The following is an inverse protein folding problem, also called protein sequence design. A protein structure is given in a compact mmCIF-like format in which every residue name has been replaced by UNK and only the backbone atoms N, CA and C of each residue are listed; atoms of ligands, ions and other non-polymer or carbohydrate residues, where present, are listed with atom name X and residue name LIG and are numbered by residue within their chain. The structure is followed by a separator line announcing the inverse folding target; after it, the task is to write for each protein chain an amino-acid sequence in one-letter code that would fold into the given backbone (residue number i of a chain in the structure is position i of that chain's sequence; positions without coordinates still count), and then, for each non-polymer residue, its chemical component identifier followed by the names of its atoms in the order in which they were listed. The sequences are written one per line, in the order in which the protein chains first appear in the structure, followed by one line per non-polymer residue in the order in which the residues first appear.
data_IF_212403732705
#
_entry.id   IF_212403732705
#
_cell.length_a   1.000
_cell.length_b   1.000
_cell.length_c   1.000
_cell.angle_alpha   90.00
_cell.angle_beta   90.00
_cell.angle_gamma   90.00
#
_symmetry.space_group_name_H-M   'P 1'
#
loop_
_entity.id
_entity.type
_entity.pdbx_description
1 polymer ?
#
# COMPACT_ATOMS: atom_id res chain seq x y z
N UNK A 1 23.79 -16.40 -18.46
CA UNK A 1 24.70 -14.63 -18.07
C UNK A 1 24.93 -14.95 -17.18
N UNK A 2 26.45 -13.66 -16.28
CA UNK A 2 26.71 -13.63 -15.11
C UNK A 2 25.50 -12.96 -14.28
N UNK A 3 25.20 -12.01 -15.06
CA UNK A 3 24.44 -11.00 -14.44
C UNK A 3 23.09 -10.71 -15.69
N UNK A 4 21.50 -10.55 -14.56
CA UNK A 4 20.69 -10.12 -15.70
C UNK A 4 19.73 -9.00 -14.37
N UNK A 5 19.09 -7.86 -15.22
CA UNK A 5 18.73 -6.95 -14.92
C UNK A 5 17.31 -7.17 -15.08
N UNK A 6 15.75 -6.97 -14.63
CA UNK A 6 14.52 -6.76 -15.57
C UNK A 6 13.52 -6.37 -14.33
N UNK A 7 13.21 -5.36 -15.13
CA UNK A 7 11.77 -5.08 -14.70
C UNK A 7 10.50 -5.04 -15.34
N UNK A 8 10.35 -6.46 -15.35
CA UNK A 8 9.02 -6.91 -16.44
C UNK A 8 7.70 -6.36 -15.72
N UNK A 9 6.57 -6.01 -17.26
CA UNK A 9 5.31 -5.80 -16.22
C UNK A 9 4.93 -6.43 -15.12
N UNK A 10 4.16 -5.74 -14.11
CA UNK A 10 3.52 -6.49 -13.21
C UNK A 10 2.60 -7.34 -13.02
N UNK A 11 2.23 -8.33 -12.58
CA UNK A 11 1.12 -8.87 -12.73
C UNK A 11 0.22 -9.39 -13.66
N UNK A 12 1.08 -9.21 -15.11
CA UNK A 12 0.30 -9.77 -16.27
C UNK A 12 -0.43 -10.44 -16.67
N UNK A 13 -1.43 -10.89 -17.30
CA UNK A 13 -2.02 -12.23 -17.79
C UNK A 13 -1.17 -12.84 -18.78
N UNK A 14 -0.82 -14.31 -18.65
CA UNK A 14 0.25 -15.19 -19.94
C UNK A 14 -0.37 -16.06 -20.23
N UNK A 15 0.24 -16.64 -21.37
CA UNK A 15 -0.24 -17.88 -21.93
C UNK A 15 0.52 -18.76 -21.31
N UNK A 16 0.31 -19.90 -19.87
CA UNK A 16 0.94 -20.78 -19.41
C UNK A 16 1.96 -21.90 -20.62
N UNK A 17 3.16 -22.10 -20.84
CA UNK A 17 3.63 -22.48 -21.71
C UNK A 17 4.52 -23.93 -21.33
N UNK A 18 4.16 -25.17 -21.26
CA UNK A 18 4.85 -26.27 -20.88
C UNK A 18 6.52 -26.47 -20.85
N UNK A 19 7.60 -25.48 -20.57
CA UNK A 19 9.00 -25.58 -20.49
C UNK A 19 9.27 -26.35 -19.68
N UNK A 20 10.96 -26.64 -19.72
CA UNK A 20 11.66 -27.53 -18.83
C UNK A 20 12.14 -26.45 -17.84
N UNK A 21 12.08 -25.50 -18.10
CA UNK A 21 12.37 -24.36 -16.85
C UNK A 21 11.77 -24.17 -15.83
N UNK A 22 10.57 -24.58 -15.71
CA UNK A 22 9.57 -24.66 -14.65
C UNK A 22 9.42 -25.92 -14.27
N UNK A 23 10.23 -26.82 -14.46
CA UNK A 23 9.72 -28.30 -13.99
C UNK A 23 10.10 -28.25 -12.79
N UNK A 24 11.03 -27.65 -12.09
CA UNK A 24 11.16 -27.80 -10.36
C UNK A 24 10.70 -27.02 -9.74
N UNK A 25 9.47 -26.16 -10.17
CA UNK A 25 9.15 -25.13 -9.66
C UNK A 25 8.02 -25.25 -9.71
N UNK A 26 7.09 -25.34 -10.37
CA UNK A 26 5.82 -25.57 -10.86
C UNK A 26 5.68 -24.08 -11.99
N UNK A 27 4.45 -23.59 -12.45
CA UNK A 27 3.83 -22.94 -13.33
C UNK A 27 3.44 -21.89 -12.78
N UNK A 28 3.31 -20.50 -13.23
CA UNK A 28 2.95 -19.13 -12.21
C UNK A 28 1.69 -19.24 -12.85
N UNK A 29 0.52 -18.67 -11.96
CA UNK A 29 -1.18 -18.74 -12.97
C UNK A 29 -0.76 -17.77 -13.73
N UNK A 30 -2.19 -18.09 -15.07
CA UNK A 30 -2.55 -17.68 -15.96
C UNK A 30 -2.57 -15.68 -16.05
N UNK A 31 -3.40 -15.44 -14.74
CA UNK A 31 -3.64 -13.96 -14.68
C UNK A 31 -2.03 -13.38 -13.89
N UNK A 32 -0.99 -13.89 -13.20
CA UNK A 32 0.01 -13.58 -12.67
C UNK A 32 1.21 -14.26 -13.41
N UNK A 33 1.49 -13.50 -14.35
CA UNK A 33 3.21 -13.69 -15.07
C UNK A 33 4.54 -13.26 -14.13
N UNK A 34 4.22 -13.04 -12.92
CA UNK A 34 5.50 -12.31 -12.12
C UNK A 34 6.42 -13.90 -12.15
N UNK A 35 6.10 -14.55 -11.23
CA UNK A 35 7.07 -15.67 -11.06
C UNK A 35 7.48 -16.73 -12.83
N UNK A 36 6.65 -16.35 -13.63
CA UNK A 36 6.97 -16.72 -14.54
C UNK A 36 8.42 -16.08 -15.59
N UNK A 37 8.71 -14.86 -15.33
CA UNK A 37 9.78 -13.81 -15.39
C UNK A 37 10.25 -13.98 -14.91
N UNK A 38 10.23 -14.42 -13.35
CA UNK A 38 11.68 -14.61 -12.35
C UNK A 38 11.94 -15.75 -12.66
N UNK A 39 11.32 -16.79 -12.58
CA UNK A 39 11.82 -17.59 -13.70
C UNK A 39 13.00 -18.27 -14.66
N UNK A 40 12.04 -17.27 -15.73
CA UNK A 40 12.66 -17.27 -16.69
C UNK A 40 14.57 -16.81 -16.84
N UNK A 41 14.65 -15.65 -16.40
CA UNK A 41 15.67 -14.63 -16.00
C UNK A 41 16.90 -15.70 -15.41
N UNK A 42 16.25 -16.56 -14.34
CA UNK A 42 17.11 -17.29 -13.31
C UNK A 42 17.53 -18.57 -14.01
N UNK A 43 16.55 -18.69 -15.01
CA UNK A 43 17.04 -20.15 -15.68
C UNK A 43 18.16 -19.56 -16.30
N UNK A 44 18.58 -18.45 -16.56
CA UNK A 44 19.16 -18.33 -17.97
C UNK A 44 20.77 -17.73 -17.30
N UNK A 45 20.47 -17.69 -15.37
CA UNK A 45 22.16 -17.72 -14.74
C UNK A 45 22.54 -18.51 -15.69
N UNK A 46 24.47 -18.48 -15.21
CA UNK A 46 25.13 -19.21 -15.32
C UNK A 46 25.33 -19.54 -13.45
N UNK A 47 26.00 -20.62 -12.88
CA UNK A 47 26.23 -20.97 -11.51
C UNK A 47 27.40 -19.89 -11.23
N UNK A 48 27.12 -19.63 -9.98
CA UNK A 48 27.49 -18.14 -8.86
C UNK A 48 27.07 -17.02 -9.69
N UNK A 49 25.86 -17.38 -11.19
CA UNK A 49 25.68 -15.77 -11.24
C UNK A 49 24.86 -15.01 -10.73
N UNK A 50 24.29 -13.74 -10.55
CA UNK A 50 23.11 -12.84 -9.63
C UNK A 50 22.05 -12.33 -10.98
N UNK A 51 21.26 -11.93 -10.23
CA UNK A 51 20.11 -11.23 -11.25
C UNK A 51 19.40 -10.18 -10.20
N UNK A 52 18.77 -9.41 -10.77
CA UNK A 52 18.04 -8.68 -10.00
C UNK A 52 16.86 -8.28 -10.61
N UNK A 53 15.55 -8.31 -9.75
CA UNK A 53 14.26 -8.52 -10.51
C UNK A 53 13.34 -7.71 -9.63
N UNK A 54 12.16 -6.38 -10.25
CA UNK A 54 12.00 -5.79 -9.45
C UNK A 54 10.35 -6.14 -9.62
N UNK A 55 9.46 -6.39 -8.46
CA UNK A 55 8.31 -7.10 -8.77
C UNK A 55 7.07 -6.13 -7.67
N UNK A 56 5.70 -6.41 -7.77
CA UNK A 56 4.80 -5.79 -6.73
C UNK A 56 4.97 -7.22 -5.54
N UNK A 57 4.88 -6.42 -4.31
CA UNK A 57 4.93 -7.06 -2.85
C UNK A 57 4.02 -8.26 -2.81
N UNK A 58 3.09 -8.44 -3.30
CA UNK A 58 2.88 -9.94 -4.02
C UNK A 58 2.94 -11.32 -4.05
N UNK A 59 4.22 -11.10 -4.27
CA UNK A 59 4.94 -11.93 -5.08
C UNK A 59 5.83 -12.78 -3.79
N UNK A 60 5.71 -12.05 -2.91
CA UNK A 60 6.53 -12.34 -0.83
C UNK A 60 5.39 -12.97 -0.48
N UNK A 61 4.32 -13.25 -0.55
CA UNK A 61 2.96 -13.84 0.29
C UNK A 61 1.92 -14.40 -0.60
N UNK A 62 1.79 -14.45 -1.57
CA UNK A 62 0.92 -15.21 -2.50
C UNK A 62 1.03 -16.44 -2.75
N UNK A 63 -0.33 -17.51 -2.10
CA UNK A 63 0.11 -18.84 -1.55
C UNK A 63 -0.25 -19.41 -3.14
N UNK A 64 -1.46 -20.88 -3.17
CA UNK A 64 -1.19 -21.71 -4.21
C UNK A 64 0.24 -22.29 -4.97
N UNK A 65 0.16 -21.95 -6.04
CA UNK A 65 1.14 -22.12 -6.92
C UNK A 65 2.38 -21.53 -6.69
N UNK A 66 2.19 -20.12 -6.46
CA UNK A 66 3.17 -19.61 -6.20
C UNK A 66 3.73 -19.61 -4.78
N UNK A 67 3.32 -19.91 -3.83
CA UNK A 67 3.67 -20.62 -2.92
C UNK A 67 4.68 -21.65 -3.07
N UNK A 68 4.33 -22.51 -3.89
CA UNK A 68 5.09 -23.43 -4.18
C UNK A 68 6.46 -23.47 -4.93
N UNK A 69 6.08 -22.13 -5.57
CA UNK A 69 7.30 -21.76 -6.65
C UNK A 69 8.28 -21.20 -5.55
N UNK A 70 8.17 -20.25 -4.92
CA UNK A 70 8.85 -19.62 -3.96
C UNK A 70 9.74 -19.99 -2.97
N UNK A 71 8.52 -21.27 -2.13
CA UNK A 71 9.38 -22.17 -1.63
C UNK A 71 10.68 -23.23 -1.64
N UNK A 72 10.13 -23.55 -3.65
CA UNK A 72 11.54 -24.06 -3.84
C UNK A 72 12.64 -23.27 -4.04
N UNK A 73 12.11 -22.17 -4.20
CA UNK A 73 13.11 -20.96 -4.90
C UNK A 73 14.24 -20.44 -3.75
N UNK A 74 13.45 -20.91 -2.27
CA UNK A 74 14.06 -21.12 -1.00
C UNK A 74 14.99 -21.84 -0.22
N UNK A 75 14.38 -23.18 -0.86
CA UNK A 75 15.32 -24.27 -0.50
C UNK A 75 16.21 -24.90 -1.35
N UNK A 76 16.15 -23.97 -2.65
CA UNK A 76 17.49 -23.88 -3.46
C UNK A 76 18.59 -22.95 -2.95
N UNK A 77 18.24 -22.07 -1.84
CA UNK A 77 19.06 -21.34 -1.59
C UNK A 77 18.89 -19.71 -2.80
N UNK A 78 17.90 -19.72 -3.82
CA UNK A 78 18.30 -18.97 -4.94
C UNK A 78 17.55 -17.37 -4.64
N UNK A 79 17.11 -17.14 -3.71
CA UNK A 79 16.99 -15.83 -3.03
C UNK A 79 17.58 -15.30 -1.91
N UNK A 80 18.57 -14.80 -2.58
CA UNK A 80 19.59 -13.59 -1.78
C UNK A 80 19.34 -12.78 -0.63
N UNK A 81 18.26 -11.87 -1.71
CA UNK A 81 17.80 -10.39 -0.75
C UNK A 81 16.59 -10.13 -1.03
N UNK A 82 15.83 -9.49 -0.25
CA UNK A 82 14.46 -8.60 -0.93
C UNK A 82 14.56 -7.15 0.03
N UNK A 83 14.42 -6.05 -1.18
CA UNK A 83 14.74 -5.13 -0.55
C UNK A 83 13.31 -3.96 -1.27
N UNK A 84 12.47 -3.61 -0.04
CA UNK A 84 11.32 -3.21 -0.64
C UNK A 84 11.59 -1.69 -0.72
N UNK A 85 11.31 -1.18 -1.93
CA UNK A 85 11.57 0.12 -2.60
C UNK A 85 10.18 1.16 -1.93
N UNK A 86 10.15 2.01 -1.87
CA UNK A 86 9.19 3.26 -1.50
C UNK A 86 8.36 2.87 -2.68
N UNK A 87 6.54 2.99 -2.09
CA UNK A 87 5.73 3.47 -3.11
C UNK A 87 5.64 4.94 -4.10
N UNK A 88 5.08 4.28 -5.35
CA UNK A 88 4.56 5.69 -5.93
C UNK A 88 6.22 6.09 -6.68
N UNK A 89 7.51 4.87 -7.36
CA UNK A 89 8.39 5.40 -7.54
C UNK A 89 8.09 5.67 -9.19
N UNK A 90 7.41 4.46 -9.84
CA UNK A 90 7.13 4.01 -10.96
C UNK A 90 5.89 4.52 -11.16
N UNK A 91 6.25 4.61 -13.02
CA UNK A 91 5.07 5.25 -14.08
C UNK A 91 4.33 3.99 -13.89
N UNK A 92 2.85 4.74 -13.67
CA UNK A 92 1.54 4.27 -14.25
C UNK A 92 1.45 3.06 -13.02
N UNK A 93 1.71 3.15 -12.02
CA UNK A 93 1.30 2.86 -10.84
C UNK A 93 1.90 3.28 -9.20
N UNK A 94 0.77 3.05 -8.23
CA UNK A 94 1.51 3.93 -6.90
C UNK A 94 1.69 2.85 -6.12
N UNK A 95 1.73 1.48 -6.31
CA UNK A 95 1.87 0.35 -5.64
C UNK A 95 3.61 0.45 -5.30
N UNK A 96 3.64 -0.17 -4.22
CA UNK A 96 4.73 -0.21 -3.28
C UNK A 96 5.48 -1.37 -4.49
N UNK A 97 6.92 -1.75 -4.29
CA UNK A 97 7.63 -2.57 -5.24
C UNK A 97 8.53 -3.23 -4.65
N UNK A 98 9.55 -4.39 -5.17
CA UNK A 98 10.04 -4.92 -3.95
C UNK A 98 11.41 -5.13 -5.54
N UNK A 99 12.38 -5.17 -5.01
CA UNK A 99 13.92 -5.52 -5.56
C UNK A 99 14.16 -7.02 -5.06
N UNK A 100 14.12 -7.93 -5.64
CA UNK A 100 14.53 -9.60 -5.38
C UNK A 100 15.88 -9.47 -5.97
N UNK A 101 16.82 -9.71 -5.16
CA UNK A 101 18.23 -10.24 -5.61
C UNK A 101 18.01 -11.81 -5.67
N UNK A 102 18.45 -12.34 -6.49
CA UNK A 102 18.95 -13.81 -6.51
C UNK A 102 20.16 -14.47 -7.08
N UNK A 103 20.88 -15.31 -6.40
CA UNK A 103 22.19 -15.68 -6.78
C UNK A 103 22.10 -17.25 -6.85
N UNK A 104 22.37 -17.83 -8.11
CA UNK A 104 22.50 -19.37 -8.60
C UNK A 104 23.66 -20.06 -7.96
N UNK A 105 22.99 -21.29 -7.63
CA UNK A 105 24.03 -22.28 -7.13
C UNK A 105 24.73 -21.91 -5.50
N UNK A 106 23.76 -20.94 -4.59
CA UNK A 106 24.55 -20.42 -3.46
C UNK A 106 24.29 -21.72 -2.63
N UNK A 107 25.04 -22.29 -1.17
CA UNK A 107 25.20 -23.08 -0.56
C UNK A 107 24.28 -22.50 1.24
N UNK A 108 24.45 -20.64 1.16
CA UNK A 108 23.90 -19.92 2.53
C UNK A 108 23.04 -19.96 1.63
N UNK A 109 21.34 -20.35 2.28
CA UNK A 109 19.84 -19.63 2.20
C UNK A 109 19.44 -18.99 3.08
N UNK A 110 20.45 -18.49 3.68
CA UNK A 110 19.53 -17.16 4.30
C UNK A 110 19.34 -16.21 3.38
N UNK A 111 18.56 -15.13 3.98
CA UNK A 111 17.31 -14.23 3.24
C UNK A 111 17.89 -12.48 4.13
N UNK A 112 18.59 -11.72 2.94
CA UNK A 112 18.77 -10.81 3.95
C UNK A 112 17.56 -9.71 3.23
N UNK A 113 16.97 -9.14 4.60
CA UNK A 113 15.68 -8.31 4.30
C UNK A 113 16.78 -6.44 4.37
N UNK A 114 15.86 -5.74 3.87
CA UNK A 114 15.81 -4.58 3.47
C UNK A 114 14.77 -3.83 3.20
N UNK A 115 13.55 -2.39 4.61
CA UNK A 115 13.08 -2.04 4.19
C UNK A 115 13.54 -0.60 3.81
N UNK A 116 13.75 -0.44 2.51
CA UNK A 116 13.62 1.38 2.48
C UNK A 116 12.10 1.99 1.83
N UNK A 117 11.04 1.29 2.51
CA UNK A 117 9.77 2.08 1.74
C UNK A 117 9.92 3.65 2.40
N UNK A 118 10.75 4.11 3.21
CA UNK A 118 10.65 5.29 3.64
C UNK A 118 11.64 6.26 3.11
N UNK A 119 13.08 5.42 2.64
CA UNK A 119 13.67 6.07 1.67
C UNK A 119 13.78 7.23 0.68
N UNK A 120 12.57 8.15 0.29
CA UNK A 120 12.24 8.89 -0.45
C UNK A 120 12.30 9.98 -0.36
N UNK A 121 12.41 11.28 -1.35
CA UNK A 121 11.67 12.71 -1.36
C UNK A 121 10.24 12.67 -2.26
N UNK A 122 9.45 13.40 -1.41
CA UNK A 122 7.94 13.17 -1.67
C UNK A 122 7.98 14.56 -2.72
N UNK A 123 8.18 14.07 -4.15
CA UNK A 123 7.89 14.89 -5.39
C UNK A 123 6.52 14.77 -5.55
N UNK A 124 5.78 15.86 -6.65
CA UNK A 124 4.84 16.15 -6.41
C UNK A 124 3.64 15.19 -7.51
N UNK A 125 4.10 14.15 -8.31
CA UNK A 125 3.57 13.37 -8.98
C UNK A 125 3.96 11.58 -8.62
N UNK A 126 5.13 11.74 -8.29
CA UNK A 126 6.30 10.40 -7.82
C UNK A 126 7.04 10.49 -6.87
N UNK A 127 7.01 9.97 -6.22
CA UNK A 127 8.64 9.64 -5.13
C UNK A 127 9.85 9.54 -5.78
N UNK A 128 11.06 10.16 -5.12
CA UNK A 128 12.11 10.51 -6.12
C UNK A 128 12.86 9.58 -4.89
N UNK A 129 13.72 8.64 -5.49
CA UNK A 129 14.68 8.04 -4.82
C UNK A 129 16.24 8.61 -5.08
N UNK A 130 16.61 9.25 -4.44
CA UNK A 130 17.53 10.26 -4.14
C UNK A 130 19.44 9.52 -4.40
N UNK A 131 20.16 9.64 -4.70
CA UNK A 131 21.81 9.06 -4.76
C UNK A 131 22.11 8.85 -2.76
N UNK A 132 21.53 9.67 -2.01
CA UNK A 132 21.89 9.36 -1.24
C UNK A 132 21.23 8.22 -0.25
N UNK A 133 19.54 7.77 -0.84
CA UNK A 133 18.97 7.18 -0.53
C UNK A 133 19.47 5.82 -1.29
N UNK A 134 19.97 5.33 -2.18
CA UNK A 134 20.54 4.55 -3.36
C UNK A 134 21.66 3.70 -2.35
N UNK A 135 22.44 4.85 -1.97
CA UNK A 135 24.34 4.71 -1.77
C UNK A 135 23.39 3.81 -0.24
N UNK A 136 22.57 4.44 0.74
CA UNK A 136 22.35 3.97 1.78
C UNK A 136 21.93 2.56 1.87
N UNK A 137 20.80 2.31 0.93
CA UNK A 137 20.55 0.71 0.24
C UNK A 137 21.97 -0.08 0.05
N UNK A 138 22.54 0.19 -0.52
CA UNK A 138 23.97 -0.58 -1.31
C UNK A 138 24.43 -0.53 -0.08
N UNK A 139 25.23 0.31 0.48
CA UNK A 139 26.03 -0.05 1.48
C UNK A 139 25.64 -1.15 2.46
N UNK A 140 24.35 -0.46 2.99
CA UNK A 140 23.17 -1.94 3.67
C UNK A 140 23.30 -3.21 3.59
N UNK A 141 23.24 -2.97 1.90
CA UNK A 141 23.01 -4.59 1.40
C UNK A 141 25.07 -5.42 1.28
N UNK A 142 25.75 -4.29 0.92
CA UNK A 142 26.98 -5.30 0.42
C UNK A 142 27.63 -5.37 2.05
N UNK A 143 26.77 -4.68 3.07
CA UNK A 143 27.77 -5.12 4.46
C UNK A 143 27.03 -5.98 5.05
N UNK A 144 25.67 -6.12 4.29
CA UNK A 144 24.90 -7.01 5.18
C UNK A 144 24.29 -6.63 6.70
N UNK A 145 24.53 -5.46 7.01
CA UNK A 145 24.23 -5.21 8.57
C UNK A 145 23.25 -4.93 8.70
N UNK A 146 22.95 -5.64 10.12
CA UNK A 146 22.14 -5.63 10.54
C UNK A 146 21.34 -4.00 11.08
N UNK A 147 20.61 -3.33 10.84
CA UNK A 147 19.91 -2.20 11.31
C UNK A 147 18.46 -1.90 12.17
N UNK A 148 18.58 -1.64 13.09
CA UNK A 148 16.90 -1.48 13.41
C UNK A 148 16.03 -0.79 12.80
N UNK A 149 14.92 -1.65 12.50
CA UNK A 149 14.10 -1.06 11.78
C UNK A 149 13.84 -0.63 10.32
N UNK A 150 15.42 -1.41 9.73
CA UNK A 150 15.68 -1.43 8.44
C UNK A 150 15.96 -2.34 7.70
N UNK A 151 16.66 -3.17 8.57
CA UNK A 151 17.81 -4.50 7.39
C UNK A 151 17.71 -5.49 9.22
N UNK A 152 17.72 -6.45 8.35
CA UNK A 152 17.84 -7.78 9.18
C UNK A 152 18.59 -8.71 8.01
N UNK A 153 19.57 -9.94 8.59
CA UNK A 153 19.91 -11.64 7.84
C UNK A 153 18.89 -11.87 8.54
N UNK A 154 17.89 -12.97 7.81
CA UNK A 154 17.16 -14.16 8.04
C UNK A 154 17.74 -15.51 7.94
N UNK A 155 17.76 -16.14 8.60
CA UNK A 155 18.48 -17.36 8.38
C UNK A 155 17.19 -18.52 7.57
N UNK A 156 17.28 -19.56 7.45
CA UNK A 156 16.30 -20.33 6.66
C UNK A 156 14.75 -21.19 7.11
N UNK A 157 15.66 -21.34 8.34
CA UNK A 157 14.51 -21.88 9.47
C UNK A 157 13.49 -21.13 9.87
N UNK A 158 13.76 -19.69 10.55
CA UNK A 158 13.30 -18.63 10.53
C UNK A 158 12.09 -18.41 9.20
N UNK A 159 12.26 -18.02 8.01
CA UNK A 159 11.97 -18.31 7.34
C UNK A 159 10.89 -19.25 6.62
N UNK A 160 10.98 -19.97 7.03
CA UNK A 160 10.38 -21.68 7.06
C UNK A 160 8.74 -22.00 7.62
N UNK A 161 9.76 -21.12 9.40
CA UNK A 161 8.84 -21.50 10.50
C UNK A 161 7.80 -20.56 10.44
N UNK A 162 7.83 -19.05 9.23
CA UNK A 162 7.46 -18.63 8.55
C UNK A 162 6.66 -18.60 7.49
N UNK A 163 6.28 -20.03 7.45
CA UNK A 163 5.83 -20.40 6.29
C UNK A 163 6.13 -20.35 4.88
N UNK A 164 6.90 -19.86 4.82
CA UNK A 164 7.90 -18.94 3.52
C UNK A 164 7.03 -17.95 2.90
N UNK A 165 6.36 -17.26 4.25
CA UNK A 165 6.23 -15.67 3.74
C UNK A 165 7.43 -15.24 3.90
N UNK A 166 7.27 -14.08 2.76
CA UNK A 166 8.81 -13.04 2.31
C UNK A 166 8.53 -11.46 2.65
N UNK A 167 7.19 -11.36 3.86
CA UNK A 167 6.67 -10.30 3.66
C UNK A 167 7.31 -9.68 4.70
N UNK A 168 7.97 -7.98 4.15
CA UNK A 168 9.00 -7.55 5.31
C UNK A 168 8.74 -7.64 6.69
N UNK A 169 7.43 -6.64 7.35
CA UNK A 169 7.35 -6.69 8.30
C UNK A 169 7.44 -7.59 9.42
N UNK A 170 7.78 -8.91 9.04
CA UNK A 170 7.70 -10.25 9.59
C UNK A 170 8.98 -10.23 10.15
N UNK A 171 10.25 -9.59 9.55
CA UNK A 171 11.48 -10.00 9.52
C UNK A 171 11.94 -8.51 10.17
N UNK A 172 11.35 -7.55 9.57
CA UNK A 172 12.21 -6.13 10.16
C UNK A 172 10.89 -4.97 10.81
N UNK A 173 11.06 -4.90 11.71
CA UNK A 173 9.85 -4.51 12.73
C UNK A 173 10.12 -2.97 12.30
N UNK A 174 9.19 -2.27 11.44
CA UNK A 174 8.70 -1.14 10.96
C UNK A 174 7.51 -0.14 11.91
N UNK A 175 7.33 -0.97 13.07
CA UNK A 175 6.35 -0.61 13.77
C UNK A 175 6.97 0.71 14.39
N UNK A 176 6.55 2.01 14.17
CA UNK A 176 6.72 2.89 15.14
C UNK A 176 5.49 3.29 15.81
N UNK A 177 5.66 3.42 17.30
CA UNK A 177 4.45 3.27 18.19
C UNK A 177 4.10 5.26 17.70
N UNK A 178 2.66 5.09 17.79
CA UNK A 178 2.22 6.02 17.58
C UNK A 178 2.37 6.95 19.11
N UNK A 179 2.46 8.10 18.96
CA UNK A 179 2.97 9.27 20.10
C UNK A 179 1.35 9.24 20.92
N UNK A 180 1.38 9.06 22.24
CA UNK A 180 0.17 8.75 22.73
C UNK A 180 -0.54 10.11 22.95
N UNK A 181 -1.74 9.55 21.99
CA UNK A 181 -2.81 11.02 22.31
C UNK A 181 -3.31 11.18 23.17
N UNK A 182 -3.14 12.70 23.39
CA UNK A 182 -3.41 13.38 24.58
C UNK A 182 -5.25 13.27 24.86
N UNK A 183 -5.58 12.57 25.59
CA UNK A 183 -7.23 12.40 25.63
C UNK A 183 -7.43 13.97 25.90
N UNK A 184 -6.86 14.79 26.37
CA UNK A 184 -7.76 16.49 26.83
C UNK A 184 -7.41 17.05 26.15
N UNK A 185 -6.25 16.86 24.82
CA UNK A 185 -6.13 18.15 23.49
C UNK A 185 -7.59 18.00 22.95
N UNK A 186 -7.90 15.89 22.93
CA UNK A 186 -9.00 15.70 21.87
C UNK A 186 -9.88 16.06 22.27
N UNK A 187 -10.32 16.23 23.86
CA UNK A 187 -11.72 16.84 24.14
C UNK A 187 -12.09 18.25 24.12
N UNK A 188 -10.75 18.94 24.70
CA UNK A 188 -10.75 20.58 24.45
C UNK A 188 -10.94 20.93 22.78
N UNK A 189 -10.66 19.82 21.65
CA UNK A 189 -10.98 20.27 20.70
C UNK A 189 -11.96 20.03 19.93
N UNK A 190 -12.59 18.54 20.20
CA UNK A 190 -14.23 18.40 20.47
C UNK A 190 -14.98 19.61 21.10
N UNK A 191 -14.88 20.09 21.81
CA UNK A 191 -15.79 21.48 22.63
C UNK A 191 -15.42 22.43 22.03
N UNK A 192 -14.40 22.95 21.13
CA UNK A 192 -13.92 23.89 20.59
C UNK A 192 -14.86 23.31 19.38
N UNK A 193 -15.04 22.66 18.43
CA UNK A 193 -15.56 22.52 17.51
C UNK A 193 -17.30 22.26 17.54
N UNK A 194 -17.82 21.89 18.66
CA UNK A 194 -19.15 21.78 18.84
C UNK A 194 -19.75 23.63 19.34
N UNK A 195 -18.73 24.26 19.78
CA UNK A 195 -18.88 25.67 20.14
C UNK A 195 -18.84 26.22 18.78
N UNK A 196 -18.16 25.87 17.82
CA UNK A 196 -18.32 26.23 16.74
C UNK A 196 -19.15 26.28 15.58
N UNK A 197 -20.01 24.73 15.81
CA UNK A 197 -20.95 24.00 15.04
C UNK A 197 -22.15 25.11 15.60
N UNK A 198 -22.34 25.72 17.22
CA UNK A 198 -23.89 25.94 17.72
C UNK A 198 -23.72 27.62 17.06
N UNK A 199 -22.42 28.28 16.75
CA UNK A 199 -22.16 29.24 16.55
C UNK A 199 -22.48 29.36 14.97
N UNK A 200 -21.72 28.92 14.03
CA UNK A 200 -22.45 28.74 12.65
C UNK A 200 -24.00 28.21 12.02
N UNK A 201 -24.23 27.37 13.23
CA UNK A 201 -25.84 27.11 12.98
C UNK A 201 -26.83 28.15 13.63
N UNK A 202 -26.34 29.01 14.32
CA UNK A 202 -26.86 30.63 14.75
C UNK A 202 -26.80 31.75 13.20
N UNK A 203 -25.20 31.55 12.78
CA UNK A 203 -25.23 32.22 11.81
C UNK A 203 -26.12 31.92 10.67
N UNK A 204 -25.79 30.52 10.21
CA UNK A 204 -27.38 30.42 9.21
C UNK A 204 -28.67 30.83 9.41
N UNK A 205 -29.46 30.21 11.15
CA UNK A 205 -30.54 30.56 10.80
C UNK A 205 -31.00 32.47 11.04
N UNK A 206 -29.61 32.67 11.50
CA UNK A 206 -30.18 34.48 11.15
C UNK A 206 -29.95 34.81 9.96
N UNK A 207 -29.30 34.49 8.91
CA UNK A 207 -29.40 34.68 7.41
C UNK A 207 -30.49 33.63 6.93
N UNK A 208 -31.28 32.85 7.33
CA UNK A 208 -32.39 32.21 6.96
C UNK A 208 -33.83 32.97 7.33
N UNK A 209 -33.53 33.61 8.32
CA UNK A 209 -34.89 34.25 9.41
C UNK A 209 -35.06 35.47 7.94
N UNK A 210 -34.01 36.06 7.40
CA UNK A 210 -33.86 37.41 6.50
C UNK A 210 -34.42 37.14 4.93
N UNK A 211 -34.63 35.75 4.87
CA UNK A 211 -34.67 35.11 3.45
C UNK A 211 -36.02 35.05 3.44
N UNK A 212 -36.76 35.98 2.17
CA UNK A 212 -38.25 36.06 1.93
C UNK A 212 -38.21 35.71 0.03
N UNK A 213 -39.06 34.28 0.02
CA UNK A 213 -39.70 33.54 -1.48
C UNK A 213 -40.19 35.14 -2.15
N UNK A 214 -39.72 35.87 -3.19
CA UNK A 214 -39.91 36.78 -3.71
C UNK A 214 -41.26 36.56 -5.01
N UNK A 215 -41.47 35.42 -5.44
CA UNK A 215 -42.61 34.65 -6.69
C UNK A 215 -43.55 34.38 -6.16
N UNK A 216 -43.59 34.63 -4.60
CA UNK A 216 -44.58 33.47 -4.21
C UNK A 216 -45.20 31.97 -4.44
N UNK A 217 -43.85 31.40 -5.03
CA UNK A 217 -44.12 29.75 -5.23
C UNK A 217 -44.11 28.81 -3.60
N UNK A 218 -45.52 28.60 -4.01
CA UNK A 218 -46.02 27.60 -3.03
C UNK A 218 -44.42 26.28 -2.18
N UNK A 219 -43.85 25.83 -3.16
CA UNK A 219 -42.71 24.89 -3.11
C UNK A 219 -41.54 25.44 -2.53
N UNK A 220 -41.14 26.38 -3.09
CA UNK A 220 -39.85 27.08 -2.61
C UNK A 220 -40.55 27.58 -0.79
N UNK A 221 -41.39 28.18 -0.55
CA UNK A 221 -41.78 28.77 0.63
C UNK A 221 -42.25 27.33 1.75
N UNK A 222 -42.52 26.55 1.19
CA UNK A 222 -42.81 25.61 1.92
C UNK A 222 -40.94 24.57 2.13
N UNK A 223 -40.21 24.53 1.40
CA UNK A 223 -38.63 24.22 1.02
C UNK A 223 -38.01 25.31 2.16
N UNK A 224 -38.35 26.82 2.21
CA UNK A 224 -37.78 27.47 3.36
C UNK A 224 -38.32 27.19 4.77
N UNK A 225 -39.63 26.91 4.99
CA UNK A 225 -39.99 27.06 6.14
C UNK A 225 -39.44 25.24 6.82
N UNK A 226 -39.36 24.15 6.23
CA UNK A 226 -38.69 23.29 6.94
C UNK A 226 -37.45 23.74 6.99
N UNK A 227 -36.40 24.04 6.51
CA UNK A 227 -35.40 24.54 6.60
C UNK A 227 -34.87 25.27 7.66
N UNK A 228 -35.89 26.82 7.81
CA UNK A 228 -35.79 27.09 8.99
C UNK A 228 -36.25 26.68 10.39
N UNK A 229 -37.28 25.06 10.26
CA UNK A 229 -37.17 24.45 11.59
C UNK A 229 -36.15 23.48 11.37
N UNK A 230 -35.75 23.14 10.66
CA UNK A 230 -34.25 22.21 11.01
C UNK A 230 -33.37 23.03 11.10
N UNK A 231 -33.06 23.88 11.22
CA UNK A 231 -32.18 25.04 12.38
C UNK A 231 -32.44 26.14 13.60
N UNK A 232 -33.62 25.34 13.73
CA UNK A 232 -34.13 25.64 15.10
C UNK A 232 -35.00 27.17 15.17
N UNK A 233 -34.79 27.62 14.02
CA UNK A 233 -35.58 28.87 13.51
C UNK A 233 -36.64 29.47 13.84
N UNK A 234 -37.64 29.76 14.72
CA UNK A 234 -39.04 29.95 14.69
C UNK A 234 -39.40 30.70 13.49
N UNK A 235 -40.66 29.72 13.01
CA UNK A 235 -41.63 30.65 11.64
C UNK A 235 -43.19 30.85 12.28
N UNK A 236 -43.46 32.04 11.80
CA UNK A 236 -44.56 32.27 12.09
C UNK A 236 -45.53 31.70 11.20
N UNK A 237 -45.68 31.20 10.72
CA UNK A 237 -46.78 30.00 10.26
C UNK A 237 -47.03 28.69 10.25
N UNK A 238 -47.63 28.39 11.03
CA UNK A 238 -48.15 26.98 11.05
C UNK A 238 -48.34 26.28 9.64
N UNK A 239 -47.47 25.87 9.13
CA UNK A 239 -46.93 24.38 8.45
C UNK A 239 -48.20 23.37 8.84
N UNK A 240 -48.87 22.94 8.03
CA UNK A 240 -50.01 21.97 8.45
C UNK A 240 -48.84 20.34 8.43
N UNK A 241 -49.38 19.31 9.02
CA UNK A 241 -48.74 18.43 9.27
C UNK A 241 -49.13 17.08 8.75
N UNK A 242 -50.10 17.58 7.85
CA UNK A 242 -50.44 16.53 6.38
C UNK A 242 -50.19 16.23 5.34
N UNK A 243 -49.05 17.28 4.69
CA UNK A 243 -48.30 16.46 3.32
C UNK A 243 -47.23 16.13 3.49
N UNK A 244 -47.33 14.63 3.76
CA UNK A 244 -45.97 14.29 3.57
C UNK A 244 -45.41 13.88 2.45
N UNK A 245 -44.07 14.41 2.17
CA UNK A 245 -43.35 14.65 0.55
C UNK A 245 -42.53 13.08 0.91
N UNK A 246 -43.20 11.78 0.26
CA UNK A 246 -42.30 10.94 0.04
C UNK A 246 -41.32 11.41 -0.82
N UNK A 247 -39.60 11.19 -0.19
CA UNK A 247 -38.52 11.05 -0.93
C UNK A 247 -38.52 10.01 -1.69
N UNK A 248 -38.79 9.89 -3.04
CA UNK A 248 -38.05 8.68 -3.72
C UNK A 248 -36.60 8.93 -4.28
N UNK A 249 -35.76 8.28 -3.94
CA UNK A 249 -34.54 7.54 -3.67
C UNK A 249 -34.51 6.68 -4.44
#
# INVERSE_FOLDING_TARGET
MNSILMNPPFSANWEQIEDGRFSSYGIAPKSKADFAFFLHGYSKLKSGGTMAIVLPHGVLFRGAAEGKIRKALLEEGAIKAIIGLPANIFYGTSIPTVLIILKKDREDKSVFFIDASKDFEKGKNKNLLKDEHIQKIFLTYQEQKGIEKYSRLVEYDEVKDNDFNLNIPRYVDTFEEEDPIDMGAVALEIMQLDAEIKKSEKELGSMLNEMEVSNGDPKLIQALELTKKMFGVKTDKKVNSEDQITLEI
#
